data_IF_099426274211
#
_entry.id   IF_099426274211
#
_cell.length_a   1.000
_cell.length_b   1.000
_cell.length_c   1.000
_cell.angle_alpha   90.00
_cell.angle_beta   90.00
_cell.angle_gamma   90.00
#
_symmetry.space_group_name_H-M   'P 1'
#
loop_
_entity.id
_entity.type
_entity.pdbx_description
1 polymer ?
#
# COMPACT_ATOMS: atom_id res chain seq x y z
N UNK A 1 -18.97 -14.16 -0.33
CA UNK A 1 -18.15 -13.94 -1.16
C UNK A 1 -17.30 -13.58 -0.43
N UNK A 2 -15.93 -13.97 -0.54
CA UNK A 2 -14.62 -13.25 -0.24
C UNK A 2 -13.92 -12.51 -1.24
N UNK A 3 -14.12 -11.28 -1.51
CA UNK A 3 -13.63 -10.54 -2.16
C UNK A 3 -11.69 -10.53 -2.51
N UNK A 4 -10.78 -11.00 -3.50
CA UNK A 4 -9.79 -11.26 -3.32
C UNK A 4 -8.99 -9.87 -3.84
N UNK A 5 -8.72 -8.91 -3.13
CA UNK A 5 -8.20 -7.29 -3.67
C UNK A 5 -6.73 -7.68 -4.00
N UNK A 6 -5.74 -8.92 -4.43
CA UNK A 6 -4.65 -8.76 -4.97
C UNK A 6 -5.48 -9.12 -6.73
N UNK A 7 -6.20 -9.26 -6.67
CA UNK A 7 -7.49 -9.82 -8.80
C UNK A 7 -8.39 -9.16 -9.18
N UNK A 8 -9.38 -8.87 -7.91
CA UNK A 8 -10.46 -8.37 -8.04
C UNK A 8 -10.41 -6.92 -8.03
N UNK A 9 -11.35 -6.23 -8.97
CA UNK A 9 -11.46 -4.83 -9.15
C UNK A 9 -12.47 -4.87 -8.02
N UNK A 10 -12.44 -3.70 -6.79
CA UNK A 10 -13.58 -3.34 -6.24
C UNK A 10 -13.98 -2.11 -6.56
N UNK A 11 -15.24 -2.22 -7.12
CA UNK A 11 -16.64 -0.89 -6.89
C UNK A 11 -16.46 -0.30 -5.69
N UNK A 12 -16.23 0.62 -5.45
CA UNK A 12 -16.64 1.70 -3.82
C UNK A 12 -17.69 3.14 -4.55
N UNK A 13 -18.65 3.08 -3.30
CA UNK A 13 -19.59 4.35 -3.31
C UNK A 13 -20.28 4.25 -2.22
N UNK A 14 -20.40 5.84 -2.17
CA UNK A 14 -21.07 6.58 -0.80
C UNK A 14 -21.74 8.00 -0.92
N UNK A 15 -22.73 7.92 -0.37
CA UNK A 15 -23.51 10.05 -1.02
C UNK A 15 -23.21 10.29 0.20
N UNK A 16 -22.73 10.36 1.14
CA UNK A 16 -22.52 11.24 2.54
C UNK A 16 -20.94 10.79 2.99
N UNK A 17 -20.39 11.05 2.46
CA UNK A 17 -18.48 10.49 3.28
C UNK A 17 -18.03 11.78 3.52
N UNK A 18 -17.35 12.22 4.91
CA UNK A 18 -16.14 13.02 4.85
C UNK A 18 -15.02 12.13 4.95
N UNK A 19 -15.56 11.02 5.44
CA UNK A 19 -13.98 9.95 5.18
C UNK A 19 -14.68 8.48 4.43
N UNK A 20 -14.20 8.33 3.86
CA UNK A 20 -14.15 6.43 3.06
C UNK A 20 -12.88 5.98 3.43
N UNK A 21 -13.23 4.66 3.97
CA UNK A 21 -12.37 3.52 4.10
C UNK A 21 -12.54 2.35 3.30
N UNK A 22 -11.30 1.93 3.04
CA UNK A 22 -11.12 0.80 1.52
C UNK A 22 -10.00 0.08 2.79
N UNK A 23 -10.80 -0.66 3.40
CA UNK A 23 -9.65 -1.60 4.86
C UNK A 23 -9.39 -3.22 4.34
N UNK A 24 -8.52 -3.57 4.98
CA UNK A 24 -7.90 -5.15 4.60
C UNK A 24 -7.36 -5.40 6.60
N UNK A 25 -7.88 -6.22 7.23
CA UNK A 25 -7.47 -7.12 8.12
C UNK A 25 -7.10 -7.99 7.97
N UNK A 26 -6.68 -8.90 9.15
CA UNK A 26 -6.67 -10.41 9.32
C UNK A 26 -7.81 -10.78 8.28
N UNK A 27 -9.03 -11.00 8.75
CA UNK A 27 -10.42 -11.38 8.40
C UNK A 27 -10.77 -11.44 7.02
N UNK A 28 -10.24 -9.97 6.67
CA UNK A 28 -11.33 -9.83 5.22
C UNK A 28 -9.64 -10.34 4.12
N UNK A 29 -8.71 -10.15 4.91
CA UNK A 29 -7.59 -10.23 3.71
C UNK A 29 -6.96 -11.76 3.83
N UNK A 30 -7.61 -12.36 4.94
CA UNK A 30 -6.83 -13.96 4.80
C UNK A 30 -5.58 -13.93 5.40
N UNK A 31 -5.45 -12.86 5.59
CA UNK A 31 -3.84 -12.41 6.43
C UNK A 31 -2.59 -11.86 5.48
N UNK A 32 -3.46 -11.86 4.18
CA UNK A 32 -2.28 -10.95 3.34
C UNK A 32 -1.56 -10.06 3.54
N UNK A 33 -2.13 -8.93 4.02
CA UNK A 33 -2.01 -7.66 4.17
C UNK A 33 -1.28 -7.14 6.08
N UNK A 34 -1.41 -8.28 6.57
CA UNK A 34 -1.09 -7.93 8.21
C UNK A 34 -0.10 -8.98 8.56
N UNK A 35 0.43 -8.17 9.70
CA UNK A 35 1.62 -9.06 10.05
C UNK A 35 2.99 -8.39 10.64
N UNK A 36 3.92 -9.06 10.50
CA UNK A 36 5.00 -8.73 10.42
C UNK A 36 6.26 -8.18 9.07
N UNK A 37 6.04 -7.13 8.71
CA UNK A 37 6.36 -6.91 7.13
C UNK A 37 8.11 -6.68 7.24
N UNK A 38 8.58 -6.25 8.45
CA UNK A 38 9.90 -6.18 8.66
C UNK A 38 10.15 -7.50 9.20
N UNK A 39 9.79 -8.37 9.49
CA UNK A 39 10.43 -10.04 9.31
C UNK A 39 9.71 -10.84 8.09
N UNK A 40 8.84 -10.37 7.42
CA UNK A 40 8.73 -10.92 5.81
C UNK A 40 9.59 -10.35 4.91
N UNK A 41 9.77 -9.37 4.95
CA UNK A 41 10.96 -8.11 3.91
C UNK A 41 10.27 -7.68 3.08
N UNK A 42 8.74 -7.09 3.52
CA UNK A 42 8.12 -6.25 2.69
C UNK A 42 8.43 -5.03 3.00
N UNK A 43 8.75 -4.45 1.45
CA UNK A 43 8.77 -2.80 1.87
C UNK A 43 8.11 -1.83 1.27
N UNK A 44 7.34 -1.89 0.33
CA UNK A 44 6.36 -1.09 -0.37
C UNK A 44 4.94 -1.94 -0.41
N UNK A 45 3.99 -1.05 -0.32
CA UNK A 45 2.51 -1.64 -0.82
C UNK A 45 2.48 -0.87 -2.57
N UNK A 46 1.74 -1.86 -3.33
CA UNK A 46 1.55 -1.40 -4.96
C UNK A 46 -0.32 -1.28 -4.79
N UNK A 47 -0.95 -0.56 -5.28
CA UNK A 47 -2.54 -0.57 -5.81
C UNK A 47 -2.88 0.51 -6.84
N UNK A 48 -3.76 0.29 -7.74
CA UNK A 48 -4.58 1.20 -8.73
C UNK A 48 -5.94 1.72 -8.09
N UNK A 49 -5.81 3.05 -8.05
CA UNK A 49 -7.15 3.95 -8.16
C UNK A 49 -7.97 4.59 -9.33
N UNK A 50 -8.80 4.51 -9.04
CA UNK A 50 -9.58 5.42 -10.13
C UNK A 50 -10.89 6.32 -8.89
N UNK A 51 -10.81 6.90 -9.37
CA UNK A 51 -11.52 8.53 -8.39
C UNK A 51 -12.90 8.53 -9.23
N UNK A 52 -14.03 8.80 -9.28
CA UNK A 52 -15.00 8.92 -10.51
C UNK A 52 -15.22 10.31 -10.55
N UNK A 53 -15.15 11.10 -11.57
CA UNK A 53 -15.61 12.30 -11.64
C UNK A 53 -17.33 12.71 -11.09
N UNK A 54 -17.11 13.67 -10.55
CA UNK A 54 -18.02 13.96 -9.64
C UNK A 54 -18.27 13.52 -8.00
N UNK A 55 -16.85 12.91 -7.38
CA UNK A 55 -16.29 12.71 -6.57
C UNK A 55 -16.01 13.77 -5.37
N UNK A 56 -16.27 14.01 -4.28
CA UNK A 56 -16.02 15.22 -3.38
C UNK A 56 -14.43 14.88 -2.82
N UNK A 57 -13.87 13.99 -3.00
CA UNK A 57 -12.36 13.84 -2.66
C UNK A 57 -11.56 14.83 -2.32
N UNK A 58 -11.20 15.46 -1.42
CA UNK A 58 -9.88 16.46 -0.99
C UNK A 58 -8.42 15.89 -0.43
N UNK A 59 -8.55 14.76 -0.22
CA UNK A 59 -7.34 14.13 0.47
C UNK A 59 -7.32 12.73 0.27
N UNK A 60 -6.28 11.97 0.12
CA UNK A 60 -5.83 10.25 -0.01
C UNK A 60 -4.66 9.99 0.89
N UNK A 61 -4.97 9.02 1.79
CA UNK A 61 -3.99 8.61 2.88
C UNK A 61 -4.18 7.10 2.32
N UNK A 62 -2.84 6.21 2.65
CA UNK A 62 -2.45 5.19 3.04
C UNK A 62 -2.58 4.67 4.31
N UNK A 63 -2.78 4.11 4.82
CA UNK A 63 -2.72 3.99 6.62
C UNK A 63 -1.98 2.74 7.14
N UNK A 64 -1.59 2.50 8.39
CA UNK A 64 -1.16 1.28 8.82
C UNK A 64 -1.96 1.55 10.02
N UNK A 65 -2.53 0.05 10.73
CA UNK A 65 -2.77 0.63 12.08
C UNK A 65 -2.29 -0.92 13.23
N UNK A 66 -2.23 -0.53 14.54
CA UNK A 66 -1.93 -1.69 15.47
C UNK A 66 -2.85 -1.78 15.77
N UNK A 67 -4.52 -2.08 15.95
CA UNK A 67 -5.53 -2.17 16.63
C UNK A 67 -5.74 -1.84 17.92
N UNK A 68 -4.63 -2.93 18.68
CA UNK A 68 -4.18 -3.76 20.13
C UNK A 68 -3.98 -2.73 20.98
N UNK A 69 -2.81 -1.89 20.07
CA UNK A 69 -2.29 -1.07 21.02
C UNK A 69 -2.43 0.48 20.34
N UNK A 70 -3.60 1.25 19.68
CA UNK A 70 -4.12 2.02 19.20
C UNK A 70 -3.08 2.69 18.64
N UNK A 71 -1.92 1.96 17.99
CA UNK A 71 -1.26 2.70 16.73
C UNK A 71 -1.64 3.37 15.65
N UNK A 72 -1.53 4.57 15.32
CA UNK A 72 -2.09 4.74 13.59
C UNK A 72 -0.88 4.98 12.89
N UNK A 73 -0.87 5.12 12.01
CA UNK A 73 0.40 5.82 10.96
C UNK A 73 -0.51 6.49 9.48
N UNK A 74 0.04 7.52 9.26
CA UNK A 74 -0.45 7.95 7.91
C UNK A 74 0.37 8.02 6.87
N UNK A 75 0.69 7.84 5.50
CA UNK A 75 1.59 8.25 4.34
C UNK A 75 0.50 9.00 3.05
N UNK A 76 0.80 10.23 3.35
CA UNK A 76 -0.14 10.77 2.63
C UNK A 76 0.15 11.04 0.98
N UNK A 77 -0.73 10.93 0.10
CA UNK A 77 -0.93 10.11 -0.93
C UNK A 77 -1.43 11.69 -1.67
N UNK A 78 -0.38 11.89 -3.02
CA UNK A 78 -0.89 12.92 -4.06
C UNK A 78 -2.64 12.83 -4.93
N UNK A 79 -3.69 13.28 -4.59
CA UNK A 79 -4.72 13.06 -5.23
C UNK A 79 -4.76 12.88 -6.86
N UNK A 80 -4.91 11.54 -7.06
CA UNK A 80 -5.09 11.80 -9.14
C UNK A 80 -6.29 12.46 -9.73
N UNK A 81 -5.76 12.79 -10.19
CA UNK A 81 -7.06 13.53 -12.02
C UNK A 81 -8.36 12.55 -11.45
N UNK A 82 -9.71 12.84 -11.63
CA UNK A 82 -10.54 12.42 -11.33
C UNK A 82 -10.60 11.47 -13.04
N UNK A 83 -11.49 10.28 -12.93
CA UNK A 83 -11.41 9.33 -13.82
C UNK A 83 -10.24 8.76 -14.39
N UNK A 84 -8.90 9.20 -14.12
CA UNK A 84 -7.95 8.32 -14.26
C UNK A 84 -7.69 7.38 -13.43
N UNK A 85 -7.14 5.89 -13.99
CA UNK A 85 -6.67 5.31 -13.43
C UNK A 85 -4.93 5.30 -12.99
N UNK A 86 -4.77 5.15 -11.73
CA UNK A 86 -3.54 5.83 -11.31
C UNK A 86 -3.37 4.93 -10.25
N UNK A 87 -1.59 4.15 -10.91
CA UNK A 87 -0.98 3.48 -10.04
C UNK A 87 -0.02 3.98 -8.51
N UNK A 88 0.17 3.52 -7.13
CA UNK A 88 0.04 4.19 -6.47
C UNK A 88 2.01 3.18 -5.82
N UNK A 89 2.62 3.62 -5.08
CA UNK A 89 3.61 3.23 -4.40
C UNK A 89 3.72 3.38 -3.32
N UNK A 90 3.56 2.97 -2.53
CA UNK A 90 3.68 3.37 -0.70
C UNK A 90 4.72 2.59 0.00
N UNK A 91 6.03 3.28 0.03
CA UNK A 91 7.36 2.75 0.83
C UNK A 91 6.61 2.95 2.50
N UNK A 92 7.69 1.54 2.90
CA UNK A 92 7.54 1.71 4.07
C UNK A 92 9.05 1.48 4.84
N UNK A 93 8.97 3.00 4.26
CA UNK A 93 10.52 3.06 4.62
C UNK A 93 10.12 4.41 5.72
N UNK A 94 10.62 5.04 6.90
CA UNK A 94 9.86 5.67 8.09
C UNK A 94 9.77 7.30 7.58
N UNK A 95 10.46 7.43 5.92
CA UNK A 95 10.34 8.71 5.50
C UNK A 95 9.05 9.43 5.06
N UNK A 96 8.23 10.01 5.20
CA UNK A 96 7.10 10.59 4.86
C UNK A 96 5.54 10.15 5.45
N UNK A 97 5.80 8.87 6.41
CA UNK A 97 4.81 8.70 7.47
C UNK A 97 4.78 9.90 8.65
N UNK A 98 3.41 10.04 9.10
CA UNK A 98 3.08 10.65 10.15
C UNK A 98 2.63 9.98 11.00
N UNK A 99 3.15 10.25 12.22
CA UNK A 99 1.78 9.54 13.27
C UNK A 99 0.72 10.15 13.94
N UNK A 100 -0.55 9.33 13.78
CA UNK A 100 -1.87 10.38 13.95
C UNK A 100 -2.03 9.50 15.13
N UNK A 101 -2.01 8.82 15.78
CA UNK A 101 -2.30 8.29 17.07
C UNK A 101 -0.95 7.70 17.47
N UNK A 102 -1.04 7.23 18.82
CA UNK A 102 -0.28 6.57 19.95
C UNK A 102 1.49 7.40 19.63
N UNK A 103 2.25 6.45 20.82
CA UNK A 103 3.36 6.71 21.01
C UNK A 103 4.41 5.78 20.64
N UNK A 104 4.25 4.55 20.09
CA UNK A 104 5.21 3.79 19.47
C UNK A 104 5.91 4.06 18.07
N UNK A 105 7.24 3.76 17.76
CA UNK A 105 7.70 4.20 16.75
C UNK A 105 7.52 3.85 15.58
N UNK A 106 7.88 3.90 13.70
CA UNK A 106 7.21 3.43 12.74
C UNK A 106 7.66 2.24 12.64
N UNK A 107 8.81 1.40 13.41
CA UNK A 107 9.64 0.35 13.19
C UNK A 107 8.87 -0.65 13.71
N UNK A 108 8.17 -0.52 15.14
CA UNK A 108 7.15 -1.21 16.21
C UNK A 108 5.88 -1.47 15.33
N UNK A 109 5.46 -0.38 14.41
CA UNK A 109 4.02 -0.49 13.73
C UNK A 109 4.34 -1.95 12.41
N UNK A 110 5.25 -1.21 12.09
CA UNK A 110 5.71 -2.77 10.62
C UNK A 110 5.47 -4.18 11.13
N UNK A 111 5.99 -4.24 12.36
CA UNK A 111 6.42 -5.72 13.07
C UNK A 111 5.43 -6.43 13.36
N UNK A 112 4.15 -5.55 13.51
CA UNK A 112 2.80 -6.01 14.06
C UNK A 112 2.05 -5.03 13.61
N UNK A 113 1.63 -4.73 11.99
CA UNK A 113 0.49 -3.97 11.65
C UNK A 113 -0.75 -5.23 11.82
N UNK A 114 -1.86 -4.85 11.92
CA UNK A 114 -3.10 -5.52 12.61
C UNK A 114 -4.16 -5.28 11.14
N UNK A 115 -3.98 -3.88 10.74
CA UNK A 115 -4.97 -3.09 9.87
C UNK A 115 -4.16 -2.82 9.03
N UNK A 116 -4.72 -2.53 7.44
CA UNK A 116 -4.57 -1.44 6.53
C UNK A 116 -5.14 -0.93 5.54
N UNK A 117 -5.39 0.62 5.72
CA UNK A 117 -6.43 1.27 4.62
C UNK A 117 -5.89 2.48 4.10
N UNK A 118 -7.20 2.47 3.19
CA UNK A 118 -7.07 3.65 1.76
C UNK A 118 -7.91 4.64 2.57
N UNK A 119 -8.11 5.42 2.52
CA UNK A 119 -8.47 6.70 3.31
C UNK A 119 -8.40 7.76 2.51
N UNK A 120 -9.85 8.03 1.71
CA UNK A 120 -10.38 9.10 1.00
C UNK A 120 -11.08 10.00 2.08
N UNK A 121 -10.47 11.33 1.81
CA UNK A 121 -10.94 12.08 2.88
C UNK A 121 -12.01 13.27 2.11
N UNK A 122 -12.72 14.12 2.64
CA UNK A 122 -13.50 14.94 1.64
C UNK A 122 -13.76 15.87 2.67
N UNK A 123 -13.25 17.25 2.22
CA UNK A 123 -14.03 18.41 3.37
C UNK A 123 -14.74 19.00 3.70
N UNK A 124 -15.92 18.58 2.47
CA UNK A 124 -17.64 18.66 2.98
C UNK A 124 -18.06 17.30 3.11
N UNK A 125 -18.77 16.29 3.34
CA UNK A 125 -19.37 15.10 3.12
C UNK A 125 -20.27 15.24 1.52
N UNK A 126 -19.68 14.45 1.67
CA UNK A 126 -20.17 14.27 -0.03
C UNK A 126 -20.04 12.80 -0.71
N UNK A 127 -20.20 12.82 -2.13
CA UNK A 127 -20.25 11.46 -2.85
C UNK A 127 -18.36 11.18 -3.06
N UNK A 128 -18.41 9.99 -2.25
CA UNK A 128 -17.17 9.10 -2.34
C UNK A 128 -17.17 8.08 -3.49
N UNK A 129 -16.88 8.08 -4.56
CA UNK A 129 -16.58 7.06 -5.53
C UNK A 129 -15.66 6.56 -6.75
N UNK A 130 -15.55 5.44 -7.14
CA UNK A 130 -14.55 4.93 -7.72
C UNK A 130 -14.15 3.60 -7.53
N UNK A 131 -12.85 2.90 -7.94
CA UNK A 131 -12.59 1.52 -7.83
C UNK A 131 -10.99 1.26 -7.16
N UNK A 132 -10.76 0.86 -7.07
CA UNK A 132 -9.34 0.06 -6.69
C UNK A 132 -9.08 -1.24 -6.89
N UNK A 133 -7.81 -1.73 -7.48
CA UNK A 133 -7.13 -2.81 -7.90
C UNK A 133 -6.10 -3.10 -8.17
N UNK A 134 -5.68 -4.31 -8.39
CA UNK A 134 -3.74 -5.17 -7.99
C UNK A 134 -3.51 -3.84 -6.80
N UNK A 135 -4.21 -4.43 -5.77
CA UNK A 135 -3.23 -4.50 -4.42
C UNK A 135 -2.19 -5.71 -4.25
N UNK A 136 -1.11 -5.13 -3.88
CA UNK A 136 -0.08 -5.91 -3.76
C UNK A 136 0.99 -5.30 -2.42
N UNK A 137 1.11 -6.27 -1.18
CA UNK A 137 2.81 -6.36 -0.83
C UNK A 137 3.84 -6.74 -1.70
N UNK A 138 5.06 -5.54 -1.79
CA UNK A 138 5.98 -6.17 -2.62
C UNK A 138 7.37 -6.34 -1.22
N UNK A 139 8.53 -7.60 -1.97
CA UNK A 139 9.25 -7.59 -1.14
C UNK A 139 10.29 -6.87 -1.43
N UNK A 140 11.15 -6.73 -0.82
CA UNK A 140 12.99 -5.99 -1.29
C UNK A 140 12.92 -6.89 -2.45
N UNK A 141 13.61 -6.48 -3.54
CA UNK A 141 14.31 -7.75 -4.59
C UNK A 141 15.73 -8.01 -3.52
N UNK A 142 15.34 -9.04 -3.67
CA UNK A 142 16.56 -9.87 -3.07
C UNK A 142 17.97 -10.03 -3.40
N UNK A 143 18.71 -9.52 -3.10
CA UNK A 143 19.75 -8.80 -3.72
C UNK A 143 21.04 -10.27 -4.10
N UNK A 144 20.40 -10.99 -3.78
CA UNK A 144 20.63 -12.64 -4.39
C UNK A 144 20.70 -12.71 -6.43
N UNK A 145 19.74 -11.94 -6.49
CA UNK A 145 19.46 -11.95 -8.18
C UNK A 145 20.38 -11.13 -8.52
N UNK A 146 20.68 -10.07 -8.03
CA UNK A 146 21.60 -8.64 -8.59
C UNK A 146 22.74 -9.48 -8.62
N UNK A 147 23.91 -10.17 -7.61
CA UNK A 147 24.96 -10.83 -7.41
C UNK A 147 24.88 -11.95 -8.48
N UNK A 148 23.53 -12.84 -8.75
CA UNK A 148 23.05 -13.92 -9.70
C UNK A 148 23.67 -13.07 -11.52
N UNK A 149 23.19 -11.97 -11.44
CA UNK A 149 22.94 -11.13 -12.67
C UNK A 149 24.36 -10.48 -12.88
N UNK A 150 25.38 -10.19 -12.25
CA UNK A 150 26.70 -9.92 -12.18
C UNK A 150 28.07 -10.97 -12.56
N UNK A 151 27.28 -11.96 -11.26
CA UNK A 151 28.27 -13.23 -12.16
C UNK A 151 28.47 -13.81 -13.42
N UNK A 152 27.10 -13.98 -13.46
CA UNK A 152 26.96 -14.44 -15.48
C UNK A 152 27.57 -13.23 -16.34
N UNK A 153 27.13 -12.23 -15.94
CA UNK A 153 28.14 -11.39 -17.06
C UNK A 153 29.76 -11.37 -16.30
N UNK A 154 30.49 -11.47 -15.49
CA UNK A 154 31.84 -11.69 -15.37
C UNK A 154 31.69 -12.76 -15.83
N UNK A 155 31.14 -14.06 -15.91
CA UNK A 155 31.98 -15.35 -16.89
C UNK A 155 31.73 -15.23 -18.32
N UNK A 156 30.73 -14.50 -18.63
CA UNK A 156 30.52 -14.42 -19.94
C UNK A 156 31.37 -13.47 -20.92
N UNK A 157 32.03 -12.59 -19.86
CA UNK A 157 33.28 -11.53 -20.31
C UNK A 157 34.54 -12.26 -19.97
N UNK A 158 34.84 -13.17 -19.28
CA UNK A 158 36.19 -14.04 -19.53
C UNK A 158 36.43 -15.18 -20.60
N UNK A 159 35.42 -15.69 -20.92
CA UNK A 159 35.26 -16.47 -22.04
C UNK A 159 35.14 -15.87 -23.13
N UNK A 160 35.34 -14.86 -23.64
CA UNK A 160 35.77 -14.12 -24.67
C UNK A 160 37.09 -13.20 -24.81
N UNK A 161 38.08 -13.45 -23.80
CA UNK A 161 39.21 -12.94 -24.02
C UNK A 161 40.12 -14.12 -24.34
N UNK A 162 39.67 -15.36 -24.06
CA UNK A 162 40.90 -16.77 -24.43
C UNK A 162 40.75 -17.19 -25.73
N UNK A 163 40.36 -16.20 -26.92
CA UNK A 163 40.47 -16.12 -28.30
C UNK A 163 41.50 -15.18 -29.34
#
# INVERSE_FOLDING_TARGET
MVQNLTTDRLDFFSLSSSLFFITADASSSGGAFVGDYLGDGINQFSFDLTINPGSSVSELFFEITNLTEGETWQYALTLPAFGTNTSFLVPLSGAGWTQTSGDENFAFILGQTEEISIVLGSATAGNVSGSIDNFASIPEPSTTIIAALGLLTAISRRRRQDV
#
